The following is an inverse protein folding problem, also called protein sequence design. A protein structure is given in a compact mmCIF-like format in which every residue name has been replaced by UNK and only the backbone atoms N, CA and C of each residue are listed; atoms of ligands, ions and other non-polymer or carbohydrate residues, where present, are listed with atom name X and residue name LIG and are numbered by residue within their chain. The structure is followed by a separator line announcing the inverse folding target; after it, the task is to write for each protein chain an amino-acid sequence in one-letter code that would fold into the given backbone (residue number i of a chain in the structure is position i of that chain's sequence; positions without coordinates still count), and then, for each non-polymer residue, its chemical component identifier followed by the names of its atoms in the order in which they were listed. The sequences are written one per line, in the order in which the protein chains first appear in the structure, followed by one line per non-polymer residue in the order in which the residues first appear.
data_IF_864897868464
#
_entry.id   IF_864897868464
#
_cell.length_a   1.000
_cell.length_b   1.000
_cell.length_c   1.000
_cell.angle_alpha   90.00
_cell.angle_beta   90.00
_cell.angle_gamma   90.00
#
_symmetry.space_group_name_H-M   'P 1'
#
loop_
_entity.id
_entity.type
_entity.pdbx_description
1 polymer ?
#
# COMPACT_ATOMS: atom_id res chain seq x y z
N UNK A 1 -24.34 0.02 9.22
CA UNK A 1 -24.52 -0.26 8.11
C UNK A 1 -24.88 -1.87 8.23
N UNK A 2 -25.62 -2.68 6.69
CA UNK A 2 -25.05 -3.86 7.08
C UNK A 2 -24.61 -4.67 5.61
N UNK A 3 -23.79 -5.22 5.92
CA UNK A 3 -22.99 -5.86 4.40
C UNK A 3 -23.20 -7.33 4.62
N UNK A 4 -23.33 -7.86 2.96
CA UNK A 4 -23.34 -9.32 3.02
C UNK A 4 -22.44 -9.68 2.14
N UNK A 5 -21.53 -10.88 3.05
CA UNK A 5 -20.08 -11.32 1.84
C UNK A 5 -20.79 -12.54 1.09
N UNK A 6 -19.62 -12.89 0.14
CA UNK A 6 -20.15 -13.85 -0.66
C UNK A 6 -20.61 -15.46 -0.41
N UNK A 7 -19.99 -15.24 1.14
CA UNK A 7 -20.86 -17.29 1.55
C UNK A 7 -22.50 -16.31 2.47
N UNK A 8 -22.91 -15.48 1.77
CA UNK A 8 -24.09 -14.92 2.52
C UNK A 8 -24.11 -14.45 3.97
N UNK A 9 -22.94 -14.50 4.43
CA UNK A 9 -22.91 -14.03 5.97
C UNK A 9 -23.06 -12.84 6.05
N UNK A 10 -24.04 -12.54 7.16
CA UNK A 10 -24.59 -10.49 7.59
C UNK A 10 -24.12 -10.42 8.04
N UNK A 11 -23.11 -8.95 8.13
CA UNK A 11 -22.92 -8.05 8.91
C UNK A 11 -23.11 -6.57 9.13
N UNK A 12 -23.38 -6.83 10.43
CA UNK A 12 -23.91 -5.39 11.10
C UNK A 12 -22.55 -4.67 11.80
N UNK A 13 -22.34 -3.75 11.29
CA UNK A 13 -21.00 -2.70 11.20
C UNK A 13 -21.23 -1.18 11.54
N UNK A 14 -20.61 -0.58 12.28
CA UNK A 14 -20.38 0.61 12.06
C UNK A 14 -19.29 0.86 11.63
N UNK A 15 -18.79 1.64 10.15
CA UNK A 15 -18.14 2.18 9.58
C UNK A 15 -17.70 4.00 10.33
N UNK A 16 -16.50 4.49 11.04
CA UNK A 16 -15.84 5.83 11.37
C UNK A 16 -14.48 5.59 10.36
N UNK A 17 -14.68 7.11 9.35
CA UNK A 17 -13.76 7.69 8.86
C UNK A 17 -13.10 9.22 9.43
N UNK A 18 -11.80 9.11 9.88
CA UNK A 18 -11.85 10.55 10.06
C UNK A 18 -10.57 10.73 8.97
N UNK A 19 -10.42 12.21 8.66
CA UNK A 19 -9.40 12.59 7.59
C UNK A 19 -8.89 13.78 8.23
N UNK A 20 -7.74 13.78 8.44
CA UNK A 20 -6.60 14.57 9.10
C UNK A 20 -5.63 15.80 7.81
N UNK A 21 -5.67 16.84 8.29
CA UNK A 21 -4.53 17.30 6.99
C UNK A 21 -3.60 17.83 8.29
N UNK A 22 -2.46 16.93 8.09
CA UNK A 22 -1.08 17.08 9.25
C UNK A 22 -0.62 18.77 9.04
N UNK A 23 -0.09 19.34 9.70
CA UNK A 23 0.30 20.43 9.74
C UNK A 23 1.74 20.47 9.49
N UNK A 24 2.82 20.81 9.44
CA UNK A 24 4.50 20.93 8.71
C UNK A 24 5.33 19.97 10.04
N UNK A 25 5.00 20.43 11.44
CA UNK A 25 5.66 19.79 12.60
C UNK A 25 4.97 18.33 12.75
N UNK A 26 3.78 18.29 12.91
CA UNK A 26 3.17 16.78 12.41
C UNK A 26 3.60 16.01 11.59
N UNK A 27 3.97 16.62 10.41
CA UNK A 27 4.14 15.86 9.07
C UNK A 27 5.59 15.24 9.23
N UNK A 28 6.21 16.19 10.02
CA UNK A 28 8.22 15.79 9.95
C UNK A 28 8.21 14.74 11.38
N UNK A 29 7.39 15.01 12.37
CA UNK A 29 7.62 14.14 13.25
C UNK A 29 7.09 12.46 12.95
N UNK A 30 6.12 12.22 11.66
CA UNK A 30 6.08 11.14 11.52
C UNK A 30 6.89 10.70 10.63
N UNK A 31 7.49 11.47 9.46
CA UNK A 31 8.55 11.17 8.14
C UNK A 31 9.68 10.79 9.52
N UNK A 32 9.78 11.51 10.33
CA UNK A 32 11.01 10.87 10.89
C UNK A 32 12.32 11.23 11.06
N UNK A 33 12.28 12.51 9.77
CA UNK A 33 13.29 13.22 9.24
C UNK A 33 12.76 14.69 8.70
N UNK A 34 13.74 15.74 8.77
CA UNK A 34 13.59 17.01 9.02
C UNK A 34 13.62 17.21 7.21
N UNK A 35 12.86 17.57 5.94
CA UNK A 35 12.87 18.14 4.83
C UNK A 35 13.84 19.28 5.13
N UNK A 36 14.45 19.95 4.04
CA UNK A 36 15.27 21.32 4.19
C UNK A 36 14.22 22.23 3.90
N UNK A 37 14.25 23.24 3.98
CA UNK A 37 13.69 24.05 3.82
C UNK A 37 13.14 24.79 2.59
N UNK A 38 13.55 24.02 1.27
CA UNK A 38 13.50 24.36 -0.12
C UNK A 38 12.19 23.08 -0.64
N UNK A 39 11.95 21.77 0.24
CA UNK A 39 11.13 21.13 0.06
C UNK A 39 9.37 21.36 0.77
N UNK A 40 8.74 21.28 -0.62
CA UNK A 40 7.34 21.44 -0.35
C UNK A 40 6.80 20.22 0.34
N UNK A 41 5.77 20.29 1.32
CA UNK A 41 5.14 19.59 2.08
C UNK A 41 4.07 19.58 1.87
N UNK A 42 3.09 18.60 1.84
CA UNK A 42 2.12 18.35 2.28
C UNK A 42 1.45 17.01 2.21
N UNK A 43 0.97 16.98 3.76
CA UNK A 43 0.86 15.73 4.36
C UNK A 43 -0.91 15.22 5.09
N UNK A 44 -1.31 14.22 4.93
CA UNK A 44 -2.94 13.86 5.31
C UNK A 44 -2.94 12.60 5.97
N UNK A 45 -3.70 12.34 6.76
CA UNK A 45 -3.90 10.56 7.52
C UNK A 45 -5.66 10.53 7.49
N UNK A 46 -5.93 8.77 7.17
CA UNK A 46 -7.56 8.39 7.58
C UNK A 46 -6.98 7.57 8.54
N UNK A 47 -7.75 7.95 9.65
CA UNK A 47 -8.08 6.67 10.70
C UNK A 47 -9.24 6.30 10.52
N UNK A 48 -9.52 5.04 10.29
CA UNK A 48 -10.55 4.46 9.79
C UNK A 48 -10.92 3.20 10.67
N UNK A 49 -12.26 3.17 11.02
CA UNK A 49 -12.50 2.25 12.18
C UNK A 49 -14.16 1.48 11.65
N UNK A 50 -13.61 0.05 12.03
CA UNK A 50 -14.89 -0.75 11.87
C UNK A 50 -15.44 -0.94 13.39
N UNK A 51 -16.42 -1.21 13.54
CA UNK A 51 -17.19 -1.68 15.18
C UNK A 51 -18.22 -2.92 14.68
N UNK A 52 -18.10 -3.81 15.31
CA UNK A 52 -19.22 -4.95 15.26
C UNK A 52 -20.50 -4.71 16.24
N UNK A 53 -21.35 -3.90 15.51
CA UNK A 53 -22.70 -3.66 16.04
C UNK A 53 -23.72 -4.78 16.14
N UNK A 54 -23.40 -6.21 15.51
CA UNK A 54 -24.67 -6.96 15.75
C UNK A 54 -24.60 -7.64 17.03
N UNK A 55 -25.25 -8.99 17.01
CA UNK A 55 -25.30 -9.73 18.19
C UNK A 55 -24.32 -10.81 18.24
N UNK A 56 -23.96 -11.26 17.16
CA UNK A 56 -22.44 -12.39 17.05
C UNK A 56 -21.04 -11.86 16.78
N UNK A 57 -20.32 -12.69 17.28
CA UNK A 57 -19.10 -12.41 17.03
C UNK A 57 -18.72 -12.77 15.66
N UNK A 58 -17.77 -12.18 15.01
CA UNK A 58 -17.05 -12.18 13.28
C UNK A 58 -16.28 -13.45 13.22
N UNK A 59 -16.12 -14.80 12.60
CA UNK A 59 -15.32 -15.88 12.75
C UNK A 59 -14.92 -16.05 11.45
N UNK A 60 -13.96 -16.83 11.64
CA UNK A 60 -13.11 -17.38 10.43
C UNK A 60 -14.19 -18.46 9.17
N UNK A 61 -15.05 -19.14 10.16
CA UNK A 61 -15.63 -19.89 9.40
C UNK A 61 -16.79 -19.19 8.09
N UNK A 62 -17.24 -18.36 8.78
CA UNK A 62 -18.64 -17.18 7.99
C UNK A 62 -17.66 -16.17 7.57
N UNK A 63 -16.57 -15.58 7.53
CA UNK A 63 -15.52 -15.07 6.81
C UNK A 63 -15.34 -13.61 7.69
N UNK A 64 -13.91 -12.97 7.52
CA UNK A 64 -13.78 -12.02 8.44
C UNK A 64 -13.82 -10.40 7.19
N UNK A 65 -13.46 -9.39 7.86
CA UNK A 65 -13.71 -8.04 7.42
C UNK A 65 -12.09 -7.77 7.46
N UNK A 66 -12.02 -6.73 6.47
CA UNK A 66 -10.48 -5.88 6.78
C UNK A 66 -10.98 -4.64 6.08
N UNK A 67 -10.22 -3.47 6.62
CA UNK A 67 -10.36 -2.34 5.93
C UNK A 67 -9.22 -1.91 5.24
N UNK A 68 -9.28 -1.83 3.76
CA UNK A 68 -8.59 -1.77 2.95
C UNK A 68 -8.75 -0.07 2.31
N UNK A 69 -7.44 0.45 2.19
CA UNK A 69 -7.32 1.87 1.71
C UNK A 69 -5.84 2.18 0.92
N UNK A 70 -6.39 2.87 -0.13
CA UNK A 70 -5.77 3.26 -1.02
C UNK A 70 -5.87 4.69 -1.54
N UNK A 71 -3.79 5.32 -1.58
CA UNK A 71 -4.00 6.52 -2.13
C UNK A 71 -3.74 6.15 -3.85
N UNK A 72 -4.67 6.97 -4.83
CA UNK A 72 -4.75 7.35 -6.05
C UNK A 72 -4.51 8.10 -7.01
N UNK A 73 -2.96 8.28 -7.54
CA UNK A 73 -2.16 9.06 -7.56
C UNK A 73 -1.91 9.89 -9.63
N UNK A 74 -2.08 10.57 -9.72
CA UNK A 74 -1.53 10.56 -10.93
C UNK A 74 -0.35 10.12 -11.48
N UNK A 75 -0.19 9.36 -12.57
CA UNK A 75 1.56 9.13 -13.07
C UNK A 75 1.85 9.98 -13.53
N UNK A 76 3.48 9.92 -14.00
CA UNK A 76 4.02 10.34 -15.06
C UNK A 76 4.77 8.73 -15.76
N UNK A 77 5.30 9.35 -17.01
CA UNK A 77 6.26 8.67 -17.91
C UNK A 77 7.13 8.16 -16.76
N UNK A 78 7.65 8.47 -16.10
CA UNK A 78 9.07 8.24 -15.12
C UNK A 78 8.52 8.03 -13.44
N UNK A 79 7.38 7.66 -13.00
CA UNK A 79 7.00 7.28 -12.31
C UNK A 79 7.13 5.66 -11.70
N UNK A 80 7.91 5.39 -10.21
CA UNK A 80 8.51 4.38 -10.04
C UNK A 80 8.37 4.28 -8.47
N UNK A 81 7.41 3.12 -8.06
CA UNK A 81 6.97 2.99 -7.13
C UNK A 81 8.03 1.83 -6.53
N UNK A 82 7.85 1.90 -4.75
CA UNK A 82 9.06 1.71 -4.21
C UNK A 82 9.11 1.27 -2.64
N UNK A 83 9.02 0.00 -2.59
CA UNK A 83 8.47 -0.82 -1.44
C UNK A 83 9.60 -1.63 -1.21
N UNK A 84 10.22 -1.25 0.24
CA UNK A 84 11.20 -1.76 0.88
C UNK A 84 10.46 -2.99 1.74
N UNK A 85 11.59 -4.08 1.79
CA UNK A 85 10.79 -5.60 2.42
C UNK A 85 11.47 -5.96 3.44
N UNK A 86 11.26 -6.46 4.49
CA UNK A 86 12.13 -7.75 5.12
C UNK A 86 12.97 -8.82 4.08
N UNK A 87 14.13 -8.52 4.29
CA UNK A 87 14.73 -10.03 3.72
C UNK A 87 14.61 -10.75 4.37
N UNK A 88 15.24 -11.75 4.35
CA UNK A 88 15.05 -13.09 4.17
C UNK A 88 14.64 -14.67 3.81
N UNK A 89 14.62 -16.00 3.70
CA UNK A 89 14.77 -17.19 2.93
C UNK A 89 13.36 -16.88 2.53
N UNK A 90 12.75 -17.96 1.73
CA UNK A 90 11.13 -17.36 1.31
C UNK A 90 10.42 -18.82 2.38
N UNK A 91 11.24 -20.11 2.54
CA UNK A 91 10.63 -21.01 3.41
C UNK A 91 10.37 -20.69 4.44
N UNK A 92 10.79 -19.34 5.15
CA UNK A 92 10.53 -18.86 6.25
C UNK A 92 9.55 -17.52 6.36
N UNK A 93 9.94 -16.54 5.37
CA UNK A 93 9.35 -15.47 5.21
C UNK A 93 8.40 -14.91 4.43
N UNK A 94 7.69 -16.10 3.57
CA UNK A 94 6.85 -16.28 2.31
C UNK A 94 7.57 -15.83 0.92
N UNK A 95 7.22 -15.75 -0.38
CA UNK A 95 7.62 -15.02 -1.46
C UNK A 95 7.98 -13.59 -0.88
N UNK A 96 8.46 -12.55 -1.67
CA UNK A 96 8.86 -11.26 -1.41
C UNK A 96 8.13 -10.68 -2.53
N UNK A 97 7.34 -11.02 -3.39
CA UNK A 97 6.34 -10.36 -3.55
C UNK A 97 5.09 -11.22 -4.49
N UNK A 98 3.67 -10.98 -4.01
CA UNK A 98 2.83 -11.24 -5.00
C UNK A 98 2.80 -10.64 -6.19
N UNK A 99 2.86 -11.25 -7.32
CA UNK A 99 2.24 -10.47 -8.59
C UNK A 99 1.63 -11.09 -9.54
N UNK A 100 0.70 -11.93 -8.86
CA UNK A 100 -0.01 -12.48 -9.83
C UNK A 100 -1.08 -12.06 -9.83
N UNK A 101 -2.09 -11.28 -9.12
CA UNK A 101 -3.00 -10.29 -9.19
C UNK A 101 -4.03 -10.24 -10.59
N UNK A 102 -3.00 -9.90 -11.65
CA UNK A 102 -3.11 -9.51 -13.30
C UNK A 102 -2.54 -10.25 -13.95
N UNK A 103 -2.22 -11.12 -13.78
CA UNK A 103 -1.08 -12.18 -14.18
C UNK A 103 0.73 -12.03 -13.76
N UNK A 104 1.39 -12.27 -14.30
CA UNK A 104 2.88 -11.93 -13.68
C UNK A 104 3.70 -10.71 -14.38
N UNK A 105 3.76 -9.90 -13.33
CA UNK A 105 4.51 -8.60 -13.97
C UNK A 105 5.33 -8.92 -14.66
N UNK A 106 5.52 -8.06 -15.54
CA UNK A 106 7.16 -8.59 -16.66
C UNK A 106 8.07 -7.93 -15.59
N UNK A 107 9.35 -8.14 -15.96
CA UNK A 107 10.45 -8.13 -15.30
C UNK A 107 11.00 -6.51 -15.85
N UNK A 108 10.65 -6.15 -17.05
CA UNK A 108 11.25 -4.25 -16.95
C UNK A 108 10.19 -3.96 -16.17
N UNK A 109 8.72 -4.17 -15.56
CA UNK A 109 7.96 -3.57 -14.86
C UNK A 109 8.40 -3.75 -13.47
N UNK A 110 8.83 -4.50 -12.63
CA UNK A 110 8.77 -5.31 -11.45
C UNK A 110 10.10 -5.87 -11.25
N UNK A 111 11.42 -4.83 -10.73
CA UNK A 111 12.52 -5.33 -10.16
C UNK A 111 13.21 -5.48 -8.87
N UNK A 112 13.51 -6.61 -8.13
CA UNK A 112 13.51 -6.80 -7.05
C UNK A 112 15.18 -7.02 -6.82
N UNK A 113 15.43 -5.51 -5.59
CA UNK A 113 17.14 -6.06 -5.11
C UNK A 113 16.64 -6.58 -3.71
N UNK A 114 17.78 -6.32 -3.09
CA UNK A 114 18.64 -7.10 -1.84
C UNK A 114 17.35 -6.75 -0.18
N UNK A 115 17.04 -5.97 -0.80
CA UNK A 115 15.91 -5.29 0.75
C UNK A 115 14.71 -4.18 0.19
N UNK A 116 14.63 -3.87 -1.22
CA UNK A 116 13.64 -3.33 -1.58
C UNK A 116 13.54 -3.84 -2.90
N UNK A 117 12.13 -3.47 -3.48
CA UNK A 117 11.57 -3.71 -4.69
C UNK A 117 11.26 -2.44 -5.57
N UNK A 118 11.04 -2.31 -6.81
CA UNK A 118 10.91 -1.15 -7.91
C UNK A 118 9.42 -1.32 -8.72
N UNK A 119 8.47 -0.64 -8.79
CA UNK A 119 7.43 -1.54 -9.38
C UNK A 119 7.12 0.33 -10.45
N UNK A 120 6.81 -0.27 -11.47
CA UNK A 120 6.33 0.95 -12.99
C UNK A 120 4.83 1.22 -12.12
N UNK A 121 4.96 2.63 -12.05
CA UNK A 121 3.72 3.23 -11.84
C UNK A 121 2.98 4.11 -12.82
N UNK A 122 3.68 3.89 -14.16
CA UNK A 122 3.75 4.83 -15.26
C UNK A 122 1.99 5.02 -16.17
N UNK A 123 1.18 4.57 -15.59
CA UNK A 123 -0.43 4.16 -15.87
C UNK A 123 -0.40 3.76 -17.46
N UNK A 124 1.07 2.88 -17.79
CA UNK A 124 0.73 1.91 -19.44
C UNK A 124 0.61 0.62 -19.42
N UNK A 125 0.65 0.19 -18.14
CA UNK A 125 0.27 -1.54 -18.03
C UNK A 125 -0.31 -1.83 -17.19
N UNK A 126 -1.67 -2.51 -17.17
CA UNK A 126 -2.40 -2.88 -15.95
C UNK A 126 -1.66 -3.72 -15.46
N UNK A 127 -1.40 -3.86 -13.67
CA UNK A 127 -0.71 -4.74 -12.97
C UNK A 127 -1.14 -4.29 -11.68
N UNK A 128 -0.97 -5.17 -11.03
CA UNK A 128 -0.45 -5.24 -9.18
C UNK A 128 0.42 -6.21 -8.80
N UNK A 129 0.54 -6.04 -7.53
CA UNK A 129 1.68 -6.29 -6.72
C UNK A 129 1.13 -6.30 -5.21
N UNK A 130 1.65 -7.43 -4.42
CA UNK A 130 0.84 -7.72 -2.94
C UNK A 130 2.15 -8.07 -1.94
N UNK A 131 2.72 -7.58 -1.06
CA UNK A 131 3.75 -7.95 -0.08
C UNK A 131 2.76 -8.63 1.20
N UNK A 132 3.32 -9.68 1.76
CA UNK A 132 2.66 -10.82 2.72
C UNK A 132 2.99 -9.53 3.96
N UNK A 133 2.37 -9.96 5.13
CA UNK A 133 2.75 -9.18 6.12
C UNK A 133 4.12 -9.22 7.06
N UNK A 134 4.56 -10.42 6.55
CA UNK A 134 5.98 -10.99 7.00
C UNK A 134 7.06 -10.70 6.43
N UNK A 135 6.66 -9.55 4.90
CA UNK A 135 7.74 -9.20 4.07
C UNK A 135 7.26 -7.55 4.11
N UNK A 136 5.89 -7.27 4.40
CA UNK A 136 5.56 -5.76 4.14
C UNK A 136 6.38 -4.99 5.41
N UNK A 137 7.26 -3.61 5.39
CA UNK A 137 7.48 -2.49 5.84
C UNK A 137 6.63 -1.73 6.31
N UNK A 138 6.75 -1.35 7.31
CA UNK A 138 5.45 0.35 7.77
C UNK A 138 5.33 1.34 6.81
N UNK A 139 6.30 1.48 5.48
CA UNK A 139 6.59 1.90 4.55
C UNK A 139 6.59 1.47 3.11
N UNK A 140 6.18 2.64 1.85
CA UNK A 140 6.28 2.32 1.08
C UNK A 140 5.80 3.60 0.31
N UNK A 141 6.39 3.96 -0.75
CA UNK A 141 6.54 5.21 -1.73
C UNK A 141 6.32 5.13 -3.10
N UNK A 142 6.86 6.08 -3.63
CA UNK A 142 6.51 6.72 -4.85
C UNK A 142 7.72 7.33 -5.14
N UNK A 143 8.34 8.00 -6.81
CA UNK A 143 9.07 9.09 -7.18
C UNK A 143 8.38 8.93 -8.87
N UNK A 144 7.67 10.24 -8.34
CA UNK A 144 7.94 10.97 -10.63
C UNK A 144 9.16 11.36 -10.66
N UNK A 145 9.27 11.56 -11.36
CA UNK A 145 10.98 11.77 -11.39
C UNK A 145 10.73 13.19 -12.60
N UNK A 146 9.48 12.99 -13.43
CA UNK A 146 8.93 14.17 -14.31
C UNK A 146 8.89 15.26 -13.19
N UNK A 147 7.92 15.24 -12.45
CA UNK A 147 7.54 16.31 -11.54
C UNK A 147 8.41 16.31 -10.03
N UNK A 148 9.13 15.79 -9.94
CA UNK A 148 10.04 15.94 -8.94
C UNK A 148 9.31 15.50 -7.25
N UNK A 149 8.60 14.91 -7.68
CA UNK A 149 7.60 14.41 -6.27
C UNK A 149 7.90 12.92 -5.77
N UNK A 150 8.44 13.34 -4.45
CA UNK A 150 8.87 11.91 -3.70
C UNK A 150 7.03 11.54 -2.70
N UNK A 151 6.18 10.77 -3.21
CA UNK A 151 5.62 10.37 -2.10
C UNK A 151 5.58 8.95 -1.10
N UNK A 152 5.20 9.52 0.09
CA UNK A 152 5.53 8.21 1.19
C UNK A 152 4.30 7.81 1.84
N UNK A 153 3.66 6.70 2.04
CA UNK A 153 2.68 6.11 2.36
C UNK A 153 3.09 5.61 3.40
N UNK A 154 2.49 5.71 5.21
CA UNK A 154 2.48 4.64 6.26
C UNK A 154 1.44 4.41 6.70
N UNK A 155 1.73 3.25 7.03
CA UNK A 155 0.34 2.61 7.69
C UNK A 155 0.95 2.16 9.23
N UNK A 156 -0.35 1.98 10.28
CA UNK A 156 0.11 1.52 11.54
C UNK A 156 -0.24 -0.05 11.33
N UNK A 157 1.13 -0.20 11.02
CA UNK A 157 1.64 -1.65 11.00
C UNK A 157 1.99 -2.57 12.06
N UNK A 158 0.99 -3.58 12.71
CA UNK A 158 1.18 -4.45 13.81
C UNK A 158 2.33 -4.47 14.32
N UNK A 159 2.71 -4.80 15.53
CA UNK A 159 4.29 -5.25 15.91
C UNK A 159 4.26 -6.77 15.89
N UNK A 160 2.53 -7.57 16.32
CA UNK A 160 2.70 -8.71 16.04
C UNK A 160 2.28 -9.09 14.94
N UNK A 161 3.16 -10.63 13.75
CA UNK A 161 2.20 -11.15 13.07
C UNK A 161 0.47 -11.28 12.98
N UNK A 162 -0.49 -11.43 12.36
CA UNK A 162 -1.69 -11.17 11.96
C UNK A 162 -1.97 -11.84 11.03
N UNK A 163 -3.31 -12.48 10.71
CA UNK A 163 -3.96 -12.67 9.41
C UNK A 163 -4.75 -11.49 8.64
N UNK A 164 -4.61 -11.32 7.17
CA UNK A 164 -4.92 -10.71 6.46
C UNK A 164 -6.09 -11.19 5.24
N UNK A 165 -7.14 -10.48 5.50
CA UNK A 165 -7.85 -11.25 4.28
C UNK A 165 -7.02 -10.98 2.81
N UNK A 166 -7.06 -12.42 2.17
CA UNK A 166 -6.77 -12.74 0.98
C UNK A 166 -7.53 -11.93 -0.40
N UNK A 167 -7.17 -10.97 -0.98
CA UNK A 167 -8.12 -9.69 -2.31
C UNK A 167 -7.53 -10.17 -3.36
N UNK A 168 -7.09 -11.18 -3.88
CA UNK A 168 -6.81 -12.27 -5.01
C UNK A 168 -8.07 -12.77 -5.77
N UNK A 169 -8.80 -12.38 -6.91
CA UNK A 169 -9.74 -12.88 -7.40
C UNK A 169 -10.10 -14.28 -8.14
N UNK A 170 -10.28 -14.74 -6.94
CA UNK A 170 -10.15 -16.47 -6.80
C UNK A 170 -11.61 -16.91 -5.38
N UNK A 171 -11.55 -18.24 -5.67
CA UNK A 171 -11.91 -18.85 -4.47
C UNK A 171 -10.84 -19.45 -3.65
N UNK A 172 -11.00 -19.06 -2.77
CA UNK A 172 -9.62 -18.99 -1.83
C UNK A 172 -9.02 -20.03 -0.59
N UNK A 173 -8.16 -21.47 -1.29
CA UNK A 173 -7.99 -22.03 -0.14
C UNK A 173 -7.50 -21.37 1.11
N UNK A 174 -6.77 -20.65 1.21
CA UNK A 174 -6.16 -19.64 2.18
C UNK A 174 -6.43 -18.09 2.43
N UNK A 175 -8.01 -18.24 3.01
CA UNK A 175 -8.80 -16.91 2.76
C UNK A 175 -8.29 -15.77 3.89
N UNK A 176 -7.20 -16.06 4.68
CA UNK A 176 -7.00 -15.33 5.64
C UNK A 176 -4.66 -15.03 5.59
N UNK A 177 -4.52 -15.60 3.83
CA UNK A 177 -3.28 -15.42 3.93
C UNK A 177 -2.97 -14.19 3.19
N UNK A 178 -3.93 -12.75 2.89
CA UNK A 178 -3.54 -12.03 2.09
C UNK A 178 -2.47 -11.25 2.27
N UNK A 179 -2.25 -10.23 1.40
CA UNK A 179 -1.45 -8.90 1.20
C UNK A 179 -1.70 -7.75 2.38
N UNK A 180 -0.70 -7.24 2.89
CA UNK A 180 -0.86 -5.85 3.60
C UNK A 180 -0.53 -4.54 3.13
N UNK A 181 0.08 -4.76 1.87
CA UNK A 181 1.09 -4.09 1.17
C UNK A 181 0.54 -4.17 -0.07
N UNK A 182 -0.10 -3.46 -1.30
CA UNK A 182 -0.56 -3.14 -2.40
C UNK A 182 0.03 -2.50 -3.60
N UNK A 183 0.36 -2.31 -4.58
CA UNK A 183 0.25 -1.44 -5.76
C UNK A 183 -0.49 -1.64 -7.06
N UNK A 184 -0.91 -0.72 -7.47
CA UNK A 184 -1.90 -1.00 -8.77
C UNK A 184 -1.01 -0.15 -9.49
N UNK A 185 -1.12 -0.58 -10.92
CA UNK A 185 -0.74 0.50 -11.88
C UNK A 185 -2.13 0.52 -13.34
N UNK A 186 -2.62 1.06 -13.64
CA UNK A 186 -3.84 1.44 -14.57
C UNK A 186 -3.24 1.72 -15.73
N UNK A 187 -3.06 0.45 -16.80
CA UNK A 187 -3.07 1.46 -18.13
C UNK A 187 -3.75 0.19 -18.86
N UNK A 188 -3.50 0.23 -19.96
CA UNK A 188 -4.39 -0.71 -21.14
C UNK A 188 -4.76 -1.97 -20.51
N UNK A 189 -5.40 -2.58 -20.60
CA UNK A 189 -6.00 -4.43 -19.92
C UNK A 189 -5.20 -5.38 -21.17
N UNK A 190 -6.09 -4.69 -22.51
CA UNK A 190 -5.38 -5.31 -23.28
C UNK A 190 -4.72 -4.68 -24.63
N UNK A 191 -4.33 -4.85 -25.92
CA UNK A 191 -3.80 -3.75 -26.82
C UNK A 191 -4.49 -3.26 -27.14
N UNK A 192 -4.93 -1.55 -27.04
CA UNK A 192 -5.56 -1.02 -28.10
C UNK A 192 -7.39 -0.69 -26.87
N UNK A 193 -7.19 -1.31 -25.99
CA UNK A 193 -8.22 -0.82 -25.04
C UNK A 193 -7.74 0.23 -24.02
N UNK A 194 -8.95 0.88 -23.56
CA UNK A 194 -8.72 2.44 -23.03
C UNK A 194 -8.78 1.91 -21.50
N UNK A 195 -7.91 2.61 -20.68
CA UNK A 195 -7.55 2.25 -19.25
C UNK A 195 -9.35 3.09 -18.84
N UNK A 196 -9.23 2.56 -17.67
CA UNK A 196 -10.08 3.79 -16.64
C UNK A 196 -9.45 5.01 -16.19
N UNK A 197 -8.43 5.22 -16.83
CA UNK A 197 -7.29 6.35 -16.37
C UNK A 197 -5.94 6.12 -15.76
N UNK A 198 -5.04 7.07 -16.91
CA UNK A 198 -3.52 6.44 -16.46
C UNK A 198 -3.44 7.11 -14.50
N UNK A 199 -3.70 6.22 -13.78
CA UNK A 199 -3.22 6.25 -12.73
C UNK A 199 -2.52 5.03 -12.07
N UNK A 200 -2.07 5.03 -10.65
CA UNK A 200 -1.35 3.89 -9.66
C UNK A 200 -1.67 3.97 -8.43
N UNK A 201 -1.70 2.73 -7.21
CA UNK A 201 -2.19 3.37 -6.43
C UNK A 201 -0.85 2.36 -5.52
N UNK A 202 -0.87 3.60 -4.06
CA UNK A 202 0.01 3.09 -3.13
C UNK A 202 -1.05 2.33 -2.02
N UNK A 203 -1.10 1.09 -1.15
CA UNK A 203 -2.44 0.53 -0.84
C UNK A 203 -1.81 -0.20 0.74
N UNK A 204 -2.88 0.05 1.59
CA UNK A 204 -2.33 -0.57 2.92
C UNK A 204 -3.91 -1.47 3.28
N UNK A 205 -3.58 -2.68 4.05
CA UNK A 205 -5.05 -3.38 4.64
C UNK A 205 -4.08 -2.89 6.19
N UNK A 206 -6.09 -3.41 7.03
CA UNK A 206 -6.01 -4.00 8.21
C UNK A 206 -5.57 -4.99 8.34
N UNK A 207 -5.15 -6.11 9.34
CA UNK A 207 -5.72 -7.33 9.23
C UNK A 207 -6.99 -7.61 9.57
N UNK A 208 -7.52 -8.95 9.00
CA UNK A 208 -8.57 -9.69 9.37
C UNK A 208 -9.30 -9.54 11.27
N UNK A 209 -10.52 -8.99 10.58
CA UNK A 209 -10.95 -8.59 12.53
C UNK A 209 -12.05 -10.06 12.59
N UNK A 210 -11.52 -10.71 13.16
CA UNK A 210 -12.33 -11.27 13.84
C UNK A 210 -12.92 -10.49 15.27
N UNK A 211 -14.12 -9.52 15.54
CA UNK A 211 -14.63 -8.64 16.65
C UNK A 211 -15.73 -9.51 17.15
N UNK A 212 -15.63 -8.95 18.37
CA UNK A 212 -16.95 -9.55 19.26
C UNK A 212 -17.69 -8.50 19.10
N UNK A 213 -19.23 -8.86 19.68
CA UNK A 213 -20.00 -7.57 19.35
C UNK A 213 -19.89 -6.37 20.42
N UNK A 214 -19.64 -5.38 19.56
CA UNK A 214 -19.18 -4.07 20.64
C UNK A 214 -17.63 -3.60 20.54
N UNK A 215 -17.21 -4.92 19.80
CA UNK A 215 -15.29 -4.49 19.47
C UNK A 215 -15.02 -3.72 18.40
N UNK A 216 -13.77 -3.18 18.51
CA UNK A 216 -13.73 -2.59 17.33
C UNK A 216 -11.99 -2.72 17.04
N UNK A 217 -11.87 -2.63 15.51
CA UNK A 217 -10.33 -2.30 14.98
C UNK A 217 -10.13 -0.92 13.84
N UNK A 218 -9.12 -0.52 14.20
CA UNK A 218 -8.67 0.66 13.44
C UNK A 218 -7.29 0.08 12.67
N UNK A 219 -7.36 0.94 11.62
CA UNK A 219 -6.78 1.15 10.54
C UNK A 219 -6.28 2.77 10.49
N UNK A 220 -4.86 3.02 9.88
CA UNK A 220 -4.54 4.66 9.69
C UNK A 220 -3.44 4.32 8.56
N UNK A 221 -3.96 4.88 7.64
CA UNK A 221 -3.17 5.35 6.07
C UNK A 221 -2.65 6.87 5.88
N UNK A 222 -1.57 7.11 5.91
CA UNK A 222 -1.08 8.34 5.95
C UNK A 222 -0.20 8.37 4.59
N UNK A 223 -0.22 9.49 3.94
CA UNK A 223 0.33 9.94 3.12
C UNK A 223 1.24 11.64 2.80
N UNK A 224 2.64 11.47 2.39
CA UNK A 224 2.91 12.79 2.48
C UNK A 224 3.63 12.78 1.04
N UNK A 225 3.28 13.65 0.46
CA UNK A 225 3.92 14.69 -0.74
C UNK A 225 5.37 15.38 0.22
N UNK A 226 6.37 15.15 -0.95
CA UNK A 226 7.17 15.96 -0.83
C UNK A 226 7.81 16.46 -2.04
N UNK A 227 7.78 17.81 -2.71
CA UNK A 227 8.36 18.18 -3.70
C UNK A 227 9.40 19.15 -3.79
N UNK A 228 10.42 18.99 -4.53
CA UNK A 228 11.90 19.58 -3.97
C UNK A 228 12.81 19.35 -5.51
N UNK A 229 14.31 19.67 -5.20
CA UNK A 229 15.45 19.57 -6.00
C UNK A 229 15.86 17.87 -5.45
N UNK A 230 16.08 17.32 -6.59
CA UNK A 230 16.38 16.02 -6.03
C UNK A 230 17.29 16.04 -4.97
N UNK A 231 18.38 16.69 -5.02
CA UNK A 231 19.49 16.65 -3.74
C UNK A 231 18.61 16.95 -2.56
N UNK A 232 18.05 17.44 -2.74
CA UNK A 232 16.99 18.20 -1.12
C UNK A 232 16.30 17.06 -1.02
N UNK A 233 15.52 16.22 -1.59
CA UNK A 233 14.23 14.76 -1.64
C UNK A 233 15.26 13.39 -1.19
N UNK A 234 16.49 13.59 -1.80
CA UNK A 234 17.75 12.27 -1.71
C UNK A 234 17.86 11.79 -0.02
N UNK A 235 18.40 12.89 0.80
CA UNK A 235 18.09 12.13 2.11
C UNK A 235 16.71 11.83 2.62
N UNK A 236 15.71 12.35 2.02
CA UNK A 236 14.18 11.94 2.57
C UNK A 236 14.15 10.21 1.95
N UNK A 237 14.05 10.30 0.36
CA UNK A 237 14.32 8.97 0.26
C UNK A 237 15.07 7.41 1.09
N UNK A 238 16.45 7.82 1.61
CA UNK A 238 17.47 6.97 1.86
C UNK A 238 17.16 6.80 3.41
N UNK A 239 16.46 8.02 4.01
CA UNK A 239 15.70 7.44 5.26
C UNK A 239 14.81 7.20 5.60
N UNK A 240 13.66 7.24 4.35
CA UNK A 240 12.40 6.09 4.77
C UNK A 240 11.87 5.55 3.76
N UNK A 241 13.22 5.02 2.53
CA UNK A 241 12.75 3.99 1.56
C UNK A 241 14.15 3.15 1.65
N UNK A 242 15.44 3.60 2.38
CA UNK A 242 16.34 2.83 2.18
C UNK A 242 17.20 2.85 0.55
N UNK A 243 16.69 4.22 -0.17
CA UNK A 243 17.20 4.34 -1.37
C UNK A 243 17.53 5.69 -1.74
N UNK A 244 18.31 6.09 -2.77
CA UNK A 244 18.81 7.11 -3.63
C UNK A 244 17.44 7.65 -4.52
N UNK A 245 17.34 8.49 -4.92
CA UNK A 245 16.52 9.09 -5.89
C UNK A 245 17.05 8.66 -7.30
N UNK A 246 18.43 8.48 -7.14
CA UNK A 246 19.47 8.14 -8.76
C UNK A 246 18.89 6.71 -8.71
N UNK A 247 18.65 5.74 -7.63
CA UNK A 247 18.96 4.30 -7.48
C UNK A 247 17.56 4.26 -8.14
N UNK A 248 16.55 4.74 -7.66
CA UNK A 248 14.91 4.65 -8.05
C UNK A 248 14.67 4.89 -9.69
N UNK A 249 15.34 6.33 -9.93
CA UNK A 249 15.61 6.49 -11.38
C UNK A 249 16.60 5.75 -12.46
N UNK A 250 16.93 4.34 -11.91
CA UNK A 250 17.72 3.94 -12.90
C UNK A 250 17.58 2.03 -12.66
N UNK A 251 16.17 1.65 -11.46
CA UNK A 251 16.06 0.55 -10.95
C UNK A 251 15.55 0.21 -12.08
N UNK A 252 14.07 0.29 -13.11
CA UNK A 252 13.62 0.06 -13.70
C UNK A 252 14.34 -0.18 -15.66
N UNK A 253 14.67 -0.98 -15.75
CA UNK A 253 14.61 -0.94 -17.52
C UNK A 253 13.82 -0.20 -18.46
N UNK A 254 14.88 0.77 -19.28
CA UNK A 254 14.31 1.94 -20.00
C UNK A 254 13.66 1.37 -21.75
#
# INVERSE_FOLDING_TARGET
MQLQNYSETTFDLRVDREVNVLDKAQAIEKLGITPGDKVKLVAFESNNKITNTGENAWEKETGLLSIWILGMFNPSSATTVVIPFKAGPEHLAGPIVNDAYFGKVPAKRLVVKKDVLFFSGDGQYRSKIGLAPNRAKSFLGSYDAVNKVLTIVQYNKPAELRDYVNSMWEIQEEPYKGDVVNSYNDGPAEPGAEPLGPFYELETSSQAAALKPGESLAHTHRTIHLQGAEDDLDPIAKATLGVTIAEIKAALPK
#
